data_IF_035990110941
#
_entry.id   IF_035990110941
#
_cell.length_a   1.000
_cell.length_b   1.000
_cell.length_c   1.000
_cell.angle_alpha   90.00
_cell.angle_beta   90.00
_cell.angle_gamma   90.00
#
_symmetry.space_group_name_H-M   'P 1'
#
loop_
_entity.id
_entity.type
_entity.pdbx_description
1 polymer ?
#
# COMPACT_ATOMS: atom_id res chain seq x y z
N UNK A 1 -37.59 17.71 -2.01
CA UNK A 1 -36.38 17.20 -2.21
C UNK A 1 -35.28 18.01 -1.55
N UNK A 2 -34.70 18.16 -0.54
CA UNK A 2 -34.22 18.67 0.10
C UNK A 2 -32.66 18.28 0.19
N UNK A 3 -31.94 18.62 -0.67
CA UNK A 3 -30.70 18.45 -1.31
C UNK A 3 -29.35 19.09 -0.61
N UNK A 4 -29.08 18.56 1.03
CA UNK A 4 -28.18 19.13 2.14
C UNK A 4 -27.15 19.33 0.93
N UNK A 5 -26.34 20.67 1.00
CA UNK A 5 -25.45 20.67 0.00
C UNK A 5 -24.34 19.52 1.05
N UNK A 6 -24.18 18.74 0.21
CA UNK A 6 -22.59 17.89 1.17
C UNK A 6 -21.50 18.62 1.34
N UNK A 7 -21.10 18.86 2.50
CA UNK A 7 -20.15 19.93 2.95
C UNK A 7 -18.90 19.75 2.20
N UNK A 8 -18.25 21.30 1.73
CA UNK A 8 -17.03 21.38 1.25
C UNK A 8 -15.47 20.55 2.42
N UNK A 9 -16.32 21.03 3.89
CA UNK A 9 -15.10 20.09 4.88
C UNK A 9 -15.14 18.56 4.89
N UNK A 10 -16.41 18.18 4.46
CA UNK A 10 -16.24 16.46 4.67
C UNK A 10 -15.48 15.89 3.97
N UNK A 11 -14.85 16.76 2.72
CA UNK A 11 -14.48 16.24 1.45
C UNK A 11 -13.06 16.07 2.19
N UNK A 12 -12.69 17.58 2.62
CA UNK A 12 -11.31 18.17 3.08
C UNK A 12 -10.87 17.11 4.21
N UNK A 13 -12.10 16.68 4.77
CA UNK A 13 -11.60 15.71 6.60
C UNK A 13 -11.19 14.49 5.56
N UNK A 14 -12.16 13.98 4.67
CA UNK A 14 -11.73 12.47 3.85
C UNK A 14 -10.77 12.40 3.82
N UNK A 15 -10.25 12.95 2.65
CA UNK A 15 -8.79 13.30 2.37
C UNK A 15 -7.34 14.02 3.33
N UNK A 16 -8.10 14.59 4.21
CA UNK A 16 -6.44 14.22 5.13
C UNK A 16 -6.47 13.10 6.09
N UNK A 17 -7.34 12.34 6.13
CA UNK A 17 -7.51 11.06 6.90
C UNK A 17 -7.16 9.89 6.16
N UNK A 18 -7.69 9.41 4.91
CA UNK A 18 -6.80 9.03 4.21
C UNK A 18 -5.30 8.80 3.82
N UNK A 19 -4.60 10.08 3.55
CA UNK A 19 -3.10 10.88 3.87
C UNK A 19 -2.95 10.17 5.17
N UNK A 20 -3.62 11.07 6.39
CA UNK A 20 -2.94 10.40 7.72
C UNK A 20 -2.40 8.67 8.15
N UNK A 21 -3.84 7.71 6.99
CA UNK A 21 -3.85 6.40 7.00
C UNK A 21 -2.28 5.86 6.50
N UNK A 22 -1.97 6.48 5.08
CA UNK A 22 -0.68 6.52 4.50
C UNK A 22 0.04 6.43 5.49
N UNK A 23 0.64 8.51 5.59
CA UNK A 23 1.84 8.39 6.60
C UNK A 23 1.63 7.08 8.25
N UNK A 24 0.77 6.68 8.52
CA UNK A 24 0.56 5.96 9.70
C UNK A 24 1.44 4.51 9.00
N UNK A 25 0.30 3.93 7.86
CA UNK A 25 0.76 2.91 7.60
C UNK A 25 2.59 2.76 6.97
N UNK A 26 2.67 3.80 6.48
CA UNK A 26 4.65 3.92 6.03
C UNK A 26 5.12 3.90 7.72
N UNK A 27 4.69 4.75 8.80
CA UNK A 27 5.64 4.61 9.96
C UNK A 27 5.31 3.31 10.47
N UNK A 28 4.41 2.11 10.33
CA UNK A 28 4.39 0.64 10.77
C UNK A 28 5.32 0.01 9.51
N UNK A 29 5.35 0.03 8.63
CA UNK A 29 6.28 -0.47 7.76
C UNK A 29 7.92 -0.22 8.02
N UNK A 30 8.25 0.98 8.35
CA UNK A 30 9.53 1.16 8.66
C UNK A 30 9.97 0.59 10.22
N UNK A 31 8.76 0.69 11.21
CA UNK A 31 8.79 -0.09 12.61
C UNK A 31 9.47 -1.88 11.91
N UNK A 32 8.68 -2.09 10.92
CA UNK A 32 8.81 -3.70 10.71
C UNK A 32 10.01 -4.11 9.82
N UNK A 33 10.41 -2.91 8.87
CA UNK A 33 11.63 -3.08 8.69
C UNK A 33 13.07 -2.98 9.45
N UNK A 34 12.64 -1.84 10.41
CA UNK A 34 13.92 -1.66 11.69
C UNK A 34 13.61 -2.50 12.70
N UNK A 35 13.26 -3.73 12.81
CA UNK A 35 12.97 -4.68 14.10
C UNK A 35 13.91 -4.40 15.69
N UNK A 36 15.05 -4.27 15.63
CA UNK A 36 15.97 -3.85 16.17
C UNK A 36 15.81 -2.47 16.77
N UNK A 37 15.24 -1.09 16.62
CA UNK A 37 14.87 -0.22 17.38
C UNK A 37 14.02 0.03 18.04
N UNK A 38 13.22 -1.36 17.92
CA UNK A 38 11.67 -1.56 18.21
C UNK A 38 12.27 -2.34 19.35
N UNK A 39 13.19 -3.38 19.65
CA UNK A 39 13.30 -4.31 20.35
C UNK A 39 12.82 -5.82 19.94
N UNK A 40 12.47 -5.17 18.61
CA UNK A 40 11.30 -6.43 18.47
C UNK A 40 12.63 -8.19 18.11
N UNK A 41 13.51 -8.08 18.60
CA UNK A 41 14.46 -9.33 18.94
C UNK A 41 14.62 -9.95 20.11
N UNK A 42 14.54 -10.99 20.32
CA UNK A 42 16.00 -11.71 20.84
C UNK A 42 15.58 -13.53 21.01
N UNK A 43 14.45 -13.97 20.06
CA UNK A 43 13.95 -15.07 20.37
C UNK A 43 14.15 -15.91 18.97
N UNK A 44 14.42 -16.85 18.07
CA UNK A 44 15.16 -17.15 16.82
C UNK A 44 13.65 -17.56 15.84
N UNK A 45 12.54 -16.21 16.04
CA UNK A 45 11.39 -16.52 15.02
C UNK A 45 10.69 -15.39 14.82
N UNK A 46 11.64 -14.08 14.56
CA UNK A 46 10.96 -12.62 14.76
C UNK A 46 11.05 -12.26 13.24
N UNK A 47 11.81 -13.19 12.29
CA UNK A 47 11.29 -13.01 10.84
C UNK A 47 9.78 -12.81 10.39
N UNK A 48 8.89 -13.84 11.04
CA UNK A 48 7.69 -13.88 10.31
C UNK A 48 6.94 -12.33 11.10
N UNK A 49 6.66 -12.40 12.58
CA UNK A 49 6.27 -10.92 13.15
C UNK A 49 7.04 -10.14 12.22
N UNK A 50 8.30 -9.68 11.93
CA UNK A 50 8.65 -8.66 11.33
C UNK A 50 8.04 -8.24 9.60
N UNK A 51 7.98 -10.04 8.80
CA UNK A 51 7.12 -9.57 7.59
C UNK A 51 5.66 -9.23 7.86
N UNK A 52 5.04 -9.86 8.70
CA UNK A 52 3.70 -9.61 9.42
C UNK A 52 3.52 -7.67 9.30
N UNK A 53 4.46 -7.38 10.23
CA UNK A 53 4.39 -5.83 10.49
C UNK A 53 4.66 -4.91 8.99
N UNK A 54 5.58 -5.72 8.18
CA UNK A 54 6.05 -5.00 7.43
C UNK A 54 4.72 -5.29 6.04
N UNK A 55 4.26 -6.17 6.04
CA UNK A 55 2.91 -6.36 5.23
C UNK A 55 2.05 -5.28 5.87
N UNK A 56 1.41 -5.18 7.01
CA UNK A 56 0.37 -4.51 7.59
C UNK A 56 0.47 -2.90 7.28
N UNK A 57 1.78 -2.55 7.11
CA UNK A 57 1.93 -1.23 6.83
C UNK A 57 1.99 -0.91 5.23
N UNK A 58 2.65 -1.81 4.49
CA UNK A 58 2.05 -2.05 2.68
C UNK A 58 0.49 -2.02 2.93
N UNK A 59 -0.35 -2.45 3.81
CA UNK A 59 -1.64 -3.04 3.67
C UNK A 59 -2.05 -1.88 3.62
N UNK A 60 -2.27 -0.64 4.53
CA UNK A 60 -2.57 0.01 5.26
C UNK A 60 -1.92 1.68 4.26
N UNK A 61 -1.39 1.14 3.89
CA UNK A 61 -0.66 2.61 2.49
C UNK A 61 -1.33 2.11 1.40
N UNK A 62 -1.74 0.96 1.14
CA UNK A 62 -2.57 0.78 -0.31
C UNK A 62 -4.07 1.44 0.18
N UNK A 63 -4.44 0.98 1.27
CA UNK A 63 -6.10 1.66 1.49
C UNK A 63 -6.13 2.92 1.58
N UNK A 64 -5.05 3.29 2.32
CA UNK A 64 -4.96 5.03 2.44
C UNK A 64 -5.10 6.06 1.01
N UNK A 65 -4.14 5.01 0.20
CA UNK A 65 -3.89 5.89 -1.48
C UNK A 65 -5.37 5.45 -2.30
N UNK A 66 -6.27 4.18 -1.77
CA UNK A 66 -7.48 3.73 -2.70
C UNK A 66 -8.38 4.58 -2.15
N UNK A 67 -8.44 4.98 -0.28
CA UNK A 67 -9.63 6.06 -0.10
C UNK A 67 -9.16 7.30 -0.29
N UNK A 68 -8.13 8.09 -0.69
CA UNK A 68 -7.71 9.00 -1.20
C UNK A 68 -7.93 8.95 -2.37
N UNK A 69 -8.19 7.68 -3.51
CA UNK A 69 -8.44 8.15 -4.56
C UNK A 69 -9.88 8.24 -4.49
N UNK A 70 -10.52 7.72 -4.01
CA UNK A 70 -11.75 7.51 -3.75
C UNK A 70 -12.26 9.11 -3.11
N UNK A 71 -11.86 9.83 -2.74
CA UNK A 71 -12.17 11.13 -2.05
C UNK A 71 -12.05 11.76 -2.56
N UNK A 72 -10.89 12.23 -3.79
CA UNK A 72 -10.14 13.12 -4.81
C UNK A 72 -11.60 13.04 -6.11
N UNK A 73 -11.97 12.35 -6.34
CA UNK A 73 -12.82 11.73 -7.26
C UNK A 73 -13.82 12.93 -7.04
N UNK A 74 -13.76 13.42 -8.70
CA UNK A 74 -15.05 14.45 -8.88
C UNK A 74 -15.91 13.15 -9.44
N UNK A 75 -17.62 13.54 -8.67
CA UNK A 75 -18.46 12.49 -9.15
C UNK A 75 -19.06 12.63 -10.60
N UNK A 76 -18.88 13.84 -11.33
CA UNK A 76 -19.05 13.98 -12.22
C UNK A 76 -18.18 13.58 -13.89
N UNK A 77 -17.08 12.95 -13.30
CA UNK A 77 -16.43 12.92 -14.45
C UNK A 77 -16.03 11.59 -14.54
N UNK A 78 -16.35 10.87 -16.16
CA UNK A 78 -15.41 8.88 -16.01
C UNK A 78 -14.22 8.96 -15.71
N UNK A 79 -14.05 7.79 -15.22
CA UNK A 79 -13.31 7.10 -15.04
C UNK A 79 -12.37 6.55 -16.08
N UNK A 80 -11.04 7.31 -16.44
CA UNK A 80 -9.82 7.15 -17.20
C UNK A 80 -9.36 5.90 -17.18
N UNK A 81 -9.12 5.19 -18.71
CA UNK A 81 -8.59 3.89 -17.82
C UNK A 81 -7.44 3.75 -17.27
N UNK A 82 -6.37 4.68 -17.55
CA UNK A 82 -5.43 4.82 -16.99
C UNK A 82 -5.43 4.96 -15.15
N UNK A 83 -6.49 5.40 -14.48
CA UNK A 83 -6.69 5.33 -13.14
C UNK A 83 -7.21 3.90 -12.86
N UNK A 84 -8.03 3.48 -13.51
CA UNK A 84 -9.00 2.15 -13.66
C UNK A 84 -7.33 1.27 -13.35
N UNK A 85 -6.83 1.17 -13.58
CA UNK A 85 -4.87 0.34 -14.21
C UNK A 85 -4.47 0.80 -13.35
N UNK A 86 -4.30 1.76 -12.80
CA UNK A 86 -3.49 2.68 -11.69
C UNK A 86 -3.86 1.81 -10.46
N UNK A 87 -5.51 1.82 -9.95
CA UNK A 87 -5.94 1.11 -8.93
C UNK A 87 -5.38 -0.52 -8.57
N UNK A 88 -5.89 -1.60 -9.75
CA UNK A 88 -5.75 -2.56 -10.02
C UNK A 88 -4.52 -3.23 -9.97
N UNK A 89 -3.57 -2.07 -10.63
CA UNK A 89 -2.28 -2.62 -10.25
C UNK A 89 -1.28 -2.35 -8.97
N UNK A 90 -1.90 -1.22 -8.08
CA UNK A 90 -1.68 -1.21 -6.87
C UNK A 90 -2.06 -2.23 -6.30
N UNK A 91 -3.54 -2.91 -6.28
CA UNK A 91 -4.16 -4.40 -5.85
C UNK A 91 -3.42 -5.02 -6.15
N UNK A 92 -3.02 -5.87 -7.51
CA UNK A 92 -2.46 -6.97 -7.21
C UNK A 92 -1.24 -6.39 -7.24
N UNK A 93 0.35 -5.24 -7.03
CA UNK A 93 1.58 -5.37 -6.49
C UNK A 93 1.37 -5.91 -4.61
N UNK A 94 0.24 -5.58 -3.87
CA UNK A 94 -0.09 -5.63 -2.54
C UNK A 94 -0.34 -7.14 -2.49
N UNK A 95 -1.44 -7.78 -3.39
CA UNK A 95 -0.90 -9.01 -3.44
C UNK A 95 0.27 -10.48 -3.77
N UNK A 96 0.61 -9.50 -4.54
CA UNK A 96 2.33 -9.90 -4.62
C UNK A 96 3.37 -9.83 -3.55
N UNK A 97 3.18 -8.95 -2.82
CA UNK A 97 3.58 -8.39 -1.35
C UNK A 97 3.46 -9.62 -0.20
N UNK A 98 2.47 -9.87 -0.51
CA UNK A 98 1.43 -10.87 0.70
C UNK A 98 1.91 -12.57 0.52
N UNK A 99 1.76 -12.99 -0.78
CA UNK A 99 2.25 -13.77 -1.12
C UNK A 99 3.66 -14.27 -1.31
N UNK A 100 4.61 -13.68 -1.55
CA UNK A 100 5.44 -13.93 -1.61
C UNK A 100 6.17 -13.48 0.02
N UNK A 101 6.01 -12.49 0.40
CA UNK A 101 6.05 -12.54 1.93
C UNK A 101 5.66 -13.04 3.07
N UNK A 102 5.12 -13.95 2.39
CA UNK A 102 3.75 -15.17 3.18
C UNK A 102 4.25 -16.53 3.04
N UNK A 103 5.52 -16.33 1.88
CA UNK A 103 4.97 -17.89 1.39
C UNK A 103 5.66 -19.17 2.15
N UNK A 104 6.75 -18.79 3.11
CA UNK A 104 6.99 -19.97 3.98
C UNK A 104 5.74 -20.18 5.16
N UNK A 105 5.31 -19.06 5.51
CA UNK A 105 3.91 -19.46 6.51
C UNK A 105 2.80 -20.09 5.56
N UNK A 106 3.11 -19.89 4.57
CA UNK A 106 2.13 -20.44 3.67
C UNK A 106 2.41 -22.09 3.29
N UNK A 107 3.74 -22.81 3.47
CA UNK A 107 4.49 -23.83 3.28
C UNK A 107 4.67 -23.96 1.94
N UNK A 108 5.11 -22.95 0.71
CA UNK A 108 5.84 -23.16 -0.70
C UNK A 108 6.35 -22.68 -0.55
N UNK A 109 7.34 -21.94 0.37
CA UNK A 109 8.62 -21.72 0.27
C UNK A 109 9.55 -22.45 1.01
N UNK A 110 10.67 -21.91 0.83
CA UNK A 110 11.62 -23.13 0.56
C UNK A 110 12.18 -23.78 1.96
N UNK A 111 12.22 -22.80 3.12
CA UNK A 111 12.42 -22.74 4.62
C UNK A 111 11.40 -23.41 5.34
N UNK A 112 10.33 -24.45 4.71
CA UNK A 112 9.60 -25.05 5.48
C UNK A 112 9.95 -25.69 7.27
N UNK A 113 9.01 -24.75 7.99
CA UNK A 113 9.45 -24.81 9.66
C UNK A 113 9.55 -26.53 9.83
N UNK A 114 10.49 -27.50 10.16
CA UNK A 114 10.96 -27.70 11.73
C UNK A 114 12.73 -27.56 11.39
N UNK A 115 13.38 -27.40 10.46
CA UNK A 115 15.01 -27.73 10.77
C UNK A 115 15.75 -27.08 10.70
N UNK A 116 15.66 -24.88 10.52
CA UNK A 116 16.24 -24.44 10.44
C UNK A 116 15.69 -22.55 10.94
N UNK A 117 16.71 -21.94 11.58
CA UNK A 117 15.86 -20.47 11.67
C UNK A 117 15.00 -19.96 10.66
N UNK A 118 14.34 -19.33 10.98
CA UNK A 118 13.68 -18.82 9.92
C UNK A 118 14.30 -17.64 9.16
N UNK A 119 14.50 -17.89 8.15
CA UNK A 119 15.35 -17.37 7.27
C UNK A 119 15.08 -16.38 6.04
N UNK A 120 14.84 -15.22 5.77
CA UNK A 120 14.21 -14.72 4.68
C UNK A 120 15.07 -14.87 3.72
N UNK A 121 14.08 -15.45 2.59
CA UNK A 121 15.07 -15.82 1.59
C UNK A 121 14.93 -15.13 0.39
N UNK A 122 16.13 -14.99 -0.19
CA UNK A 122 16.11 -14.47 -2.05
C UNK A 122 14.88 -14.17 -2.45
N UNK A 123 14.44 -15.11 -2.57
CA UNK A 123 12.83 -15.21 -3.56
C UNK A 123 11.88 -14.45 -2.86
N UNK A 124 11.64 -14.60 -1.41
CA UNK A 124 10.58 -13.87 -0.71
C UNK A 124 11.08 -11.86 -0.55
N UNK A 125 12.19 -11.57 -0.66
CA UNK A 125 12.31 -10.72 -0.75
C UNK A 125 12.34 -9.57 -2.08
N UNK A 126 13.07 -10.67 -2.81
CA UNK A 126 12.55 -10.27 -4.48
C UNK A 126 11.41 -10.37 -4.65
N UNK A 127 10.45 -11.30 -4.61
CA UNK A 127 9.00 -11.30 -3.99
C UNK A 127 8.29 -9.78 -3.80
N UNK A 128 8.79 -9.30 -2.47
CA UNK A 128 8.33 -8.30 -1.97
C UNK A 128 8.88 -7.05 -2.84
N UNK A 129 9.91 -6.89 -3.13
CA UNK A 129 10.28 -5.71 -4.07
C UNK A 129 10.07 -5.69 -4.92
N UNK A 130 9.51 -6.72 -5.86
CA UNK A 130 8.58 -6.62 -7.07
C UNK A 130 7.15 -6.29 -6.65
N UNK A 131 6.32 -6.82 -5.97
CA UNK A 131 4.92 -5.96 -5.33
C UNK A 131 4.95 -4.86 -5.01
N UNK A 132 6.44 -4.11 -4.09
CA UNK A 132 6.22 -2.82 -4.19
C UNK A 132 6.36 -2.03 -5.07
N UNK A 133 7.17 -2.05 -6.70
CA UNK A 133 7.11 -1.79 -7.56
C UNK A 133 6.21 -1.33 -7.99
N UNK A 134 5.12 -2.88 -8.38
CA UNK A 134 3.69 -2.52 -9.21
C UNK A 134 3.00 -1.77 -7.99
N UNK A 135 3.14 -1.42 -7.02
CA UNK A 135 2.54 -0.74 -6.34
C UNK A 135 3.07 0.64 -6.63
N UNK A 136 4.10 0.94 -6.60
CA UNK A 136 4.47 2.42 -6.80
C UNK A 136 4.43 2.67 -8.53
N UNK A 137 4.33 1.92 -9.26
CA UNK A 137 4.37 1.58 -10.72
C UNK A 137 2.27 2.63 -10.82
N UNK A 138 1.38 1.70 -10.10
CA UNK A 138 0.25 1.98 -9.68
C UNK A 138 -0.50 3.61 -9.17
N UNK A 139 0.19 3.89 -8.05
CA UNK A 139 0.57 5.27 -7.66
C UNK A 139 0.66 5.97 -8.82
N UNK A 140 1.62 6.45 -9.58
CA UNK A 140 2.25 6.67 -10.62
C UNK A 140 1.42 7.26 -11.78
N UNK A 141 0.87 5.74 -12.12
CA UNK A 141 0.01 6.05 -13.15
C UNK A 141 -1.62 6.82 -12.48
N UNK A 142 -2.01 6.62 -11.34
CA UNK A 142 -3.11 7.42 -10.78
C UNK A 142 -2.79 9.03 -10.60
N UNK A 143 -1.33 9.22 -9.91
CA UNK A 143 -1.59 10.68 -9.54
C UNK A 143 -1.23 11.40 -11.11
N UNK A 144 -0.83 10.67 -12.04
CA UNK A 144 -0.54 11.21 -13.22
C UNK A 144 -1.78 12.18 -13.94
N UNK A 145 -2.81 12.14 -13.24
CA UNK A 145 -4.10 12.84 -13.41
C UNK A 145 -3.84 14.28 -14.56
N UNK A 146 -3.83 14.37 -15.84
CA UNK A 146 -3.65 15.35 -16.67
C UNK A 146 -4.41 16.69 -15.91
N UNK A 147 -3.45 17.81 -15.97
CA UNK A 147 -4.28 19.17 -15.73
C UNK A 147 -4.56 19.51 -16.68
N UNK A 148 -5.68 19.73 -17.42
CA UNK A 148 -6.19 20.22 -18.68
C UNK A 148 -5.55 21.95 -18.12
N UNK A 149 -4.72 22.03 -18.97
CA UNK A 149 -4.16 23.60 -20.17
C UNK A 149 -4.98 24.61 -19.35
N UNK A 150 -4.19 25.61 -18.34
CA UNK A 150 -5.16 26.82 -18.28
C UNK A 150 -4.53 27.72 -19.50
N UNK A 151 -4.61 27.43 -20.32
CA UNK A 151 -4.40 28.26 -21.59
C UNK A 151 -5.56 28.62 -22.75
N UNK A 152 -6.67 29.46 -22.12
CA UNK A 152 -7.32 30.26 -22.51
C UNK A 152 -8.25 31.05 -21.80
N UNK A 153 -7.21 32.51 -21.63
CA UNK A 153 -8.12 33.92 -21.21
C UNK A 153 -6.34 34.57 -21.63
N UNK A 154 -6.05 34.96 -22.75
CA UNK A 154 -5.13 36.17 -23.26
C UNK A 154 -6.18 36.29 -24.58
#
# INVERSE_FOLDING_TARGET
>A
MNRKPVAMDELSQLARISVATVVFGFTIFLIGMFPVIVNLDLNPGVGILQLVVILFGIGMMTIGGYAYAYETRHRSVPRRLREQIGLRLMATGYVICAVSGLADVLGIGSHNIPSGLPYFGLWQSLGLISGLVFIAIGVLLYAQRYSPNTKEKQ
#
